data_IF_730359578002
#
_entry.id   IF_730359578002
#
_cell.length_a   1.000
_cell.length_b   1.000
_cell.length_c   1.000
_cell.angle_alpha   90.00
_cell.angle_beta   90.00
_cell.angle_gamma   90.00
#
_symmetry.space_group_name_H-M   'P 1'
#
loop_
_entity.id
_entity.type
_entity.pdbx_description
1 polymer ?
#
# COMPACT_ATOMS: atom_id res chain seq x y z
N UNK A 1 -6.13 -24.59 15.32
CA UNK A 1 -6.27 -25.03 13.71
C UNK A 1 -7.20 -24.96 12.43
N UNK A 2 -8.10 -25.73 12.06
CA UNK A 2 -9.06 -25.63 10.98
C UNK A 2 -9.46 -24.12 10.96
N UNK A 3 -9.97 -23.21 12.16
CA UNK A 3 -10.40 -22.24 12.25
C UNK A 3 -9.52 -21.47 11.83
N UNK A 4 -8.21 -21.42 11.95
CA UNK A 4 -7.04 -20.44 11.32
C UNK A 4 -6.70 -20.68 10.00
N UNK A 5 -6.82 -21.86 9.29
CA UNK A 5 -6.68 -21.80 8.12
C UNK A 5 -7.89 -21.61 7.28
N UNK A 6 -9.10 -21.01 7.64
CA UNK A 6 -10.29 -20.58 6.87
C UNK A 6 -9.65 -19.29 7.24
N UNK A 7 -9.19 -19.27 8.11
CA UNK A 7 -9.59 -17.31 8.25
C UNK A 7 -8.38 -16.71 7.38
N UNK A 8 -6.99 -17.53 7.17
CA UNK A 8 -5.98 -16.94 6.00
C UNK A 8 -6.57 -17.66 4.32
N UNK A 9 -7.29 -18.24 4.30
CA UNK A 9 -7.81 -18.74 2.98
C UNK A 9 -9.00 -17.70 2.68
N UNK A 10 -9.82 -16.86 3.35
CA UNK A 10 -10.90 -16.17 3.13
C UNK A 10 -9.99 -14.76 3.15
N UNK A 11 -8.84 -14.02 3.46
CA UNK A 11 -8.10 -13.08 3.51
C UNK A 11 -7.33 -12.61 2.08
N UNK A 12 -6.89 -14.03 1.90
CA UNK A 12 -6.19 -14.01 0.21
C UNK A 12 -7.28 -13.46 -0.98
N UNK A 13 -8.20 -14.48 -0.86
CA UNK A 13 -9.14 -13.73 -1.90
C UNK A 13 -9.84 -12.36 -2.02
N UNK A 14 -10.28 -12.76 -0.73
CA UNK A 14 -10.76 -10.94 -0.23
C UNK A 14 -9.70 -9.42 -0.71
N UNK A 15 -8.64 -10.01 -0.01
CA UNK A 15 -7.43 -8.83 -0.53
C UNK A 15 -7.00 -8.75 -1.87
N UNK A 16 -6.99 -9.75 -2.64
CA UNK A 16 -6.91 -9.63 -4.19
C UNK A 16 -8.08 -8.57 -4.97
N UNK A 17 -9.20 -8.58 -4.87
CA UNK A 17 -10.71 -8.27 -4.87
C UNK A 17 -10.16 -6.94 -4.33
N UNK A 18 -9.92 -6.50 -3.56
CA UNK A 18 -10.06 -4.64 -2.67
C UNK A 18 -9.12 -4.30 -3.23
N UNK A 19 -7.44 -5.08 -3.18
CA UNK A 19 -6.44 -4.72 -4.05
C UNK A 19 -6.69 -3.92 -5.66
N UNK A 20 -7.86 -4.86 -6.91
CA UNK A 20 -7.86 -4.41 -7.68
C UNK A 20 -8.92 -3.23 -7.75
N UNK A 21 -9.83 -3.46 -6.51
CA UNK A 21 -10.89 -2.03 -6.56
C UNK A 21 -10.17 -0.66 -6.10
N UNK A 22 -9.40 -0.70 -5.02
CA UNK A 22 -8.61 0.77 -4.38
C UNK A 22 -7.45 0.69 -5.53
N UNK A 23 -7.00 -0.13 -5.94
CA UNK A 23 -5.54 -0.16 -7.06
C UNK A 23 -5.60 1.00 -7.73
N UNK A 24 -6.83 1.35 -8.89
CA UNK A 24 -6.83 1.96 -9.27
C UNK A 24 -6.92 3.77 -8.93
N UNK A 25 -7.15 3.66 -7.66
CA UNK A 25 -6.97 5.33 -6.76
C UNK A 25 -5.79 5.03 -5.86
N UNK A 26 -4.80 4.44 -5.69
CA UNK A 26 -3.19 4.55 -5.44
C UNK A 26 -2.63 5.25 -6.17
N UNK A 27 -1.95 6.86 -5.58
CA UNK A 27 -0.99 7.65 -5.87
C UNK A 27 0.62 6.98 -5.58
N UNK A 28 0.69 5.84 -5.02
CA UNK A 28 2.07 4.94 -4.66
C UNK A 28 1.69 3.80 -3.45
N UNK A 29 2.56 2.89 -3.67
CA UNK A 29 2.05 1.84 -2.54
C UNK A 29 3.31 1.34 -1.86
N UNK A 30 3.02 0.61 -0.80
CA UNK A 30 4.37 0.29 0.33
C UNK A 30 4.43 -1.17 -0.15
N UNK A 31 5.18 -1.82 -0.21
CA UNK A 31 5.36 -3.16 -0.43
C UNK A 31 6.04 -3.81 0.86
N UNK A 32 5.33 -4.45 1.81
CA UNK A 32 6.02 -5.12 2.80
C UNK A 32 6.43 -6.69 2.44
N UNK A 33 7.58 -6.95 2.64
CA UNK A 33 8.68 -8.50 2.78
C UNK A 33 8.56 -8.54 4.03
N UNK A 34 8.94 -9.95 4.20
CA UNK A 34 9.84 -10.23 5.70
C UNK A 34 11.29 -10.63 5.79
N UNK A 35 12.03 -10.34 5.93
CA UNK A 35 13.52 -10.15 5.69
C UNK A 35 13.97 -11.80 6.13
N UNK A 36 13.18 -12.51 6.50
CA UNK A 36 13.39 -14.17 7.04
C UNK A 36 13.07 -14.66 5.05
N UNK A 37 12.35 -14.44 4.55
CA UNK A 37 11.71 -15.17 3.48
C UNK A 37 11.93 -14.54 1.97
N UNK A 38 12.02 -13.19 1.95
CA UNK A 38 12.38 -12.87 1.04
C UNK A 38 11.10 -12.69 -0.08
N UNK A 39 11.41 -11.86 -1.14
CA UNK A 39 10.06 -11.95 -2.17
C UNK A 39 9.65 -13.48 -2.50
N UNK A 40 8.46 -13.62 -2.02
CA UNK A 40 7.54 -15.06 -2.15
C UNK A 40 6.86 -14.46 -3.34
N UNK A 41 6.53 -16.22 -3.89
CA UNK A 41 5.52 -16.20 -5.00
C UNK A 41 4.09 -14.82 -4.68
N UNK A 42 3.72 -14.59 -3.79
CA UNK A 42 2.56 -13.66 -3.02
C UNK A 42 3.03 -12.20 -3.59
N UNK A 43 3.84 -12.31 -3.46
CA UNK A 43 4.84 -10.94 -3.52
C UNK A 43 4.66 -10.33 -5.11
N UNK A 44 4.95 -11.32 -5.92
CA UNK A 44 5.23 -11.73 -7.38
C UNK A 44 3.82 -11.12 -7.85
N UNK A 45 2.88 -11.91 -7.08
CA UNK A 45 1.23 -11.77 -7.45
C UNK A 45 1.41 -10.40 -7.16
N UNK A 46 1.23 -9.83 -6.25
CA UNK A 46 1.03 -8.45 -5.77
C UNK A 46 1.79 -7.46 -6.20
N UNK A 47 3.09 -7.64 -6.93
CA UNK A 47 3.75 -6.72 -8.14
C UNK A 47 2.99 -6.83 -9.27
N UNK A 48 2.66 -7.94 -9.71
CA UNK A 48 1.85 -7.85 -11.00
C UNK A 48 0.87 -6.97 -11.30
N UNK A 49 -0.58 -7.49 -10.18
CA UNK A 49 -1.47 -6.58 -9.96
C UNK A 49 -0.93 -5.17 -9.71
N UNK A 50 -0.46 -4.60 -9.11
CA UNK A 50 0.21 -3.55 -8.65
C UNK A 50 0.32 -2.46 -10.55
N UNK A 51 1.41 -3.50 -11.25
CA UNK A 51 1.92 -3.16 -12.21
C UNK A 51 0.70 -2.80 -13.26
N UNK A 52 -0.93 -3.80 -13.46
CA UNK A 52 -1.55 -4.02 -14.37
C UNK A 52 -2.62 -2.86 -13.66
N UNK A 53 -2.96 -2.61 -12.80
CA UNK A 53 -3.39 -1.04 -12.04
C UNK A 53 -3.29 0.40 -12.09
N UNK A 54 -1.85 0.01 -12.70
CA UNK A 54 -1.19 1.36 -12.88
C UNK A 54 -0.41 1.90 -11.89
N UNK A 55 -0.35 1.45 -10.41
CA UNK A 55 0.26 1.86 -9.43
C UNK A 55 1.74 2.57 -9.97
N UNK A 56 1.62 3.94 -9.70
CA UNK A 56 2.76 4.77 -10.35
C UNK A 56 4.23 4.71 -9.60
N UNK A 57 4.49 4.49 -8.52
CA UNK A 57 5.26 4.23 -7.23
C UNK A 57 5.59 3.08 -6.70
N UNK A 58 6.57 2.47 -5.79
CA UNK A 58 6.30 1.51 -4.96
C UNK A 58 7.65 1.91 -3.71
N UNK A 59 7.56 1.56 -2.88
CA UNK A 59 8.22 1.64 -1.49
C UNK A 59 8.81 0.49 -1.27
N UNK A 60 9.42 0.36 -0.51
CA UNK A 60 9.46 -1.38 0.09
C UNK A 60 10.48 -1.07 1.81
N UNK A 61 9.67 -1.86 2.23
CA UNK A 61 9.40 -2.18 3.69
C UNK A 61 10.09 -3.25 4.02
N UNK A 62 11.02 -3.82 4.23
CA UNK A 62 11.86 -4.90 5.01
C UNK A 62 11.92 -4.56 6.65
N UNK A 63 10.36 -5.99 6.24
CA UNK A 63 9.92 -6.25 7.66
C UNK A 63 10.66 -7.74 8.32
N UNK A 64 10.54 -7.47 10.07
CA UNK A 64 11.30 -8.82 10.47
C UNK A 64 13.04 -8.88 10.18
N UNK A 65 13.59 -7.49 10.04
CA UNK A 65 15.06 -7.73 10.44
C UNK A 65 15.78 -7.98 11.45
N UNK A 66 14.53 -7.91 12.60
CA UNK A 66 14.90 -8.68 14.30
C UNK A 66 15.49 -9.59 14.06
N UNK A 67 14.66 -10.88 13.28
CA UNK A 67 15.49 -11.92 13.02
C UNK A 67 16.16 -13.03 12.22
N UNK A 68 16.91 -11.60 11.56
CA UNK A 68 17.59 -12.05 10.56
C UNK A 68 19.56 -11.30 11.41
N UNK A 69 19.89 -12.44 11.80
CA UNK A 69 21.33 -12.14 12.62
C UNK A 69 22.43 -12.18 11.57
N UNK A 70 22.39 -12.23 10.79
CA UNK A 70 23.49 -12.13 9.57
C UNK A 70 23.24 -10.89 8.55
N UNK A 71 23.89 -9.38 8.64
CA UNK A 71 23.75 -8.68 7.49
C UNK A 71 23.94 -9.25 6.25
N UNK A 72 24.99 -9.94 5.71
CA UNK A 72 24.77 -10.11 4.60
C UNK A 72 24.01 -11.31 4.16
N UNK A 73 23.22 -11.35 4.36
CA UNK A 73 21.76 -12.13 4.38
C UNK A 73 20.65 -11.13 4.25
N UNK A 74 20.65 -10.11 4.69
CA UNK A 74 19.53 -8.88 4.47
C UNK A 74 20.12 -8.20 2.82
N UNK A 75 21.58 -7.97 2.86
CA UNK A 75 21.68 -7.63 1.46
C UNK A 75 21.70 -8.24 0.38
N UNK A 76 21.46 -9.38 0.32
CA UNK A 76 21.63 -10.67 -0.83
C UNK A 76 19.60 -10.56 -1.01
N UNK A 77 18.83 -10.48 0.66
CA UNK A 77 17.64 -9.91 0.40
C UNK A 77 16.93 -8.65 -0.57
N UNK A 78 18.12 -7.71 -0.16
CA UNK A 78 17.96 -6.43 -1.14
C UNK A 78 18.35 -7.16 -2.31
N UNK A 79 18.97 -7.51 -2.68
CA UNK A 79 19.52 -7.47 -4.04
C UNK A 79 18.17 -8.52 -4.64
N UNK A 80 17.79 -9.83 -4.11
CA UNK A 80 16.67 -10.26 -4.86
C UNK A 80 15.44 -9.34 -5.12
N UNK A 81 15.22 -8.58 -3.87
CA UNK A 81 14.00 -7.60 -4.17
C UNK A 81 14.12 -6.48 -5.28
N UNK A 82 15.17 -6.06 -4.99
CA UNK A 82 15.84 -5.17 -6.25
C UNK A 82 15.81 -5.89 -7.61
N UNK A 83 15.84 -7.02 -7.80
CA UNK A 83 15.76 -7.92 -9.53
C UNK A 83 14.52 -8.23 -9.58
N UNK A 84 13.62 -8.40 -8.26
CA UNK A 84 12.21 -8.91 -8.62
C UNK A 84 11.25 -7.47 -9.35
N UNK A 85 11.57 -6.74 -8.87
CA UNK A 85 10.87 -5.15 -8.86
C UNK A 85 11.09 -4.84 -10.20
N UNK A 86 12.32 -5.01 -10.50
CA UNK A 86 12.74 -4.93 -12.51
C UNK A 86 12.29 -5.48 -13.04
N UNK A 87 12.30 -7.16 -12.55
CA UNK A 87 11.34 -8.05 -13.55
C UNK A 87 10.07 -7.60 -13.47
N UNK A 88 8.82 -7.30 -12.90
CA UNK A 88 7.75 -6.43 -13.00
C UNK A 88 7.45 -5.20 -13.45
N UNK A 89 8.34 -4.87 -14.24
CA UNK A 89 8.75 -2.91 -14.18
C UNK A 89 8.63 -2.50 -13.66
N UNK A 90 8.83 -2.22 -12.11
CA UNK A 90 9.09 -1.30 -11.08
C UNK A 90 10.49 -0.74 -11.19
N UNK A 91 10.48 0.54 -10.88
CA UNK A 91 12.05 1.15 -10.41
C UNK A 91 12.50 0.50 -9.20
N UNK A 92 13.63 -0.35 -9.82
CA UNK A 92 14.97 -1.29 -8.36
C UNK A 92 16.03 -0.13 -7.86
N UNK A 93 15.60 1.29 -8.44
CA UNK A 93 16.64 2.18 -7.32
C UNK A 93 15.84 2.49 -6.37
N UNK A 94 14.44 2.22 -6.46
CA UNK A 94 13.35 2.51 -4.95
C UNK A 94 13.89 2.69 -4.02
N UNK A 95 13.32 3.44 -2.64
CA UNK A 95 13.69 3.28 -1.26
C UNK A 95 13.24 1.67 -0.95
N UNK A 96 14.45 1.22 -0.13
CA UNK A 96 14.22 0.13 0.73
C UNK A 96 14.10 0.22 2.26
N UNK A 97 13.29 0.23 3.13
CA UNK A 97 13.74 0.28 4.20
C UNK A 97 13.45 -0.38 5.50
N UNK A 98 14.70 -0.63 5.95
CA UNK A 98 14.79 -2.34 6.87
C UNK A 98 14.36 -1.96 8.53
N UNK A 99 13.37 -2.32 8.68
CA UNK A 99 13.11 -2.27 10.26
C UNK A 99 12.35 -3.76 10.49
N UNK A 100 11.88 -3.27 11.73
CA UNK A 100 10.93 -4.45 12.42
C UNK A 100 9.68 -3.70 13.25
N UNK A 101 8.53 -3.88 12.40
CA UNK A 101 7.35 -3.08 12.56
C UNK A 101 6.71 -3.22 14.23
N UNK A 102 7.49 -4.85 14.76
CA UNK A 102 7.06 -5.78 15.90
C UNK A 102 7.77 -4.67 17.12
N UNK A 103 9.11 -4.13 16.95
CA UNK A 103 9.91 -3.61 17.92
C UNK A 103 9.31 -2.36 17.74
N UNK A 104 9.20 -1.85 16.40
CA UNK A 104 8.52 -0.21 16.87
C UNK A 104 6.88 0.12 17.15
N UNK A 105 6.12 -1.04 16.96
CA UNK A 105 5.00 -1.09 18.13
C UNK A 105 4.90 -0.89 19.18
N UNK A 106 5.88 -1.83 20.10
CA UNK A 106 6.72 -2.33 21.50
C UNK A 106 7.03 -0.98 21.99
N UNK A 107 7.41 -0.58 21.20
CA UNK A 107 8.21 0.67 21.58
C UNK A 107 7.90 1.74 22.67
N UNK A 108 8.39 2.51 23.62
CA UNK A 108 7.36 3.22 24.78
C UNK A 108 7.29 4.55 24.26
N UNK A 109 7.94 4.91 23.43
CA UNK A 109 7.55 6.23 22.83
C UNK A 109 8.18 6.59 21.59
N UNK A 110 7.56 7.49 20.35
CA UNK A 110 7.90 7.78 19.27
C UNK A 110 9.46 7.89 19.31
N UNK A 111 10.40 8.38 20.37
CA UNK A 111 11.36 8.90 20.24
C UNK A 111 12.55 7.26 20.42
N UNK A 112 11.89 6.72 20.52
CA UNK A 112 12.73 4.97 20.57
C UNK A 112 13.30 4.93 19.40
N UNK A 113 14.53 4.43 19.52
CA UNK A 113 15.52 4.22 18.45
C UNK A 113 14.61 2.95 17.16
N UNK A 114 13.84 2.08 17.77
CA UNK A 114 13.12 0.84 17.37
C UNK A 114 11.92 1.57 16.33
N UNK A 115 11.54 2.94 16.74
CA UNK A 115 10.81 3.35 15.53
C UNK A 115 11.45 4.95 14.17
N UNK A 116 12.87 4.63 14.67
CA UNK A 116 13.41 5.33 13.41
C UNK A 116 12.87 5.08 11.95
N UNK A 117 12.95 3.47 11.66
CA UNK A 117 13.00 2.79 10.63
C UNK A 117 11.21 3.28 9.92
N UNK A 118 10.23 3.60 10.95
CA UNK A 118 9.00 3.97 10.90
C UNK A 118 8.87 5.40 10.28
N UNK A 119 9.89 6.01 10.99
CA UNK A 119 10.05 7.70 10.27
C UNK A 119 10.68 7.73 8.96
N UNK A 120 11.75 6.94 8.76
CA UNK A 120 12.47 6.59 7.06
C UNK A 120 11.71 6.56 6.47
N UNK A 121 10.43 5.28 6.74
CA UNK A 121 9.34 5.02 5.79
C UNK A 121 8.74 6.43 5.35
N UNK A 122 8.31 7.29 6.20
CA UNK A 122 6.97 8.13 6.04
C UNK A 122 7.79 9.35 5.26
N UNK A 123 8.95 9.36 6.00
CA UNK A 123 9.96 10.41 4.43
C UNK A 123 10.01 9.73 3.44
N UNK A 124 10.56 8.71 3.50
CA UNK A 124 10.58 7.96 2.11
C UNK A 124 9.18 8.29 1.24
N UNK A 125 7.93 8.13 1.69
CA UNK A 125 6.80 8.04 1.41
C UNK A 125 6.96 9.30 0.92
N UNK A 126 6.88 10.81 1.47
CA UNK A 126 6.92 12.02 1.26
C UNK A 126 7.74 13.05 0.44
N UNK A 127 8.78 11.87 0.39
CA UNK A 127 9.95 12.36 -0.73
C UNK A 127 10.17 11.76 -2.18
N UNK A 128 9.71 10.11 -2.01
CA UNK A 128 9.23 9.42 -3.42
C UNK A 128 8.39 9.19 -3.80
N UNK A 129 6.89 8.91 -3.31
CA UNK A 129 5.73 9.32 -3.93
C UNK A 129 5.34 10.70 -4.27
N UNK A 130 4.96 10.92 -5.86
CA UNK A 130 4.71 12.24 -5.91
C UNK A 130 3.39 12.56 -5.69
N UNK A 131 3.55 13.90 -5.40
CA UNK A 131 1.88 14.46 -4.62
C UNK A 131 1.20 14.52 -6.33
N UNK A 132 -0.22 13.73 -6.33
CA UNK A 132 -1.27 13.56 -7.17
C UNK A 132 -1.55 15.56 -7.55
N UNK A 133 -1.39 15.68 -8.77
CA UNK A 133 -1.58 16.65 -9.19
C UNK A 133 -3.30 16.65 -9.49
N UNK A 134 -4.39 17.19 -8.18
CA UNK A 134 -5.65 16.99 -8.20
C UNK A 134 -6.32 18.56 -9.13
N UNK A 135 -6.73 17.94 -10.05
CA UNK A 135 -7.38 18.82 -11.04
C UNK A 135 -8.42 19.54 -10.48
N UNK A 136 -8.47 20.18 -9.70
CA UNK A 136 -9.37 20.82 -8.66
C UNK A 136 -10.25 21.46 -9.84
N UNK A 137 -9.73 22.63 -10.36
CA UNK A 137 -10.40 23.84 -11.18
C UNK A 137 -11.39 23.22 -12.46
N UNK A 138 -11.52 21.40 -12.52
CA UNK A 138 -12.37 21.33 -13.85
C UNK A 138 -13.52 20.82 -12.93
N UNK A 139 -14.91 20.60 -13.91
CA UNK A 139 -16.14 20.50 -13.26
C UNK A 139 -16.00 19.15 -12.17
N UNK A 140 -16.55 19.09 -11.50
CA UNK A 140 -16.77 17.98 -10.37
C UNK A 140 -17.19 16.54 -11.28
N UNK A 141 -16.21 15.57 -11.08
CA UNK A 141 -16.64 13.98 -11.28
C UNK A 141 -16.07 13.01 -10.23
N UNK A 142 -16.95 12.27 -9.96
CA UNK A 142 -16.96 11.30 -8.98
C UNK A 142 -17.56 9.91 -9.40
N UNK A 143 -16.44 8.69 -9.91
CA UNK A 143 -17.15 7.92 -10.32
C UNK A 143 -17.67 6.53 -9.48
N UNK A 144 -19.37 6.43 -9.36
CA UNK A 144 -19.68 5.76 -8.14
C UNK A 144 -19.13 4.21 -7.53
N UNK A 145 -18.98 4.34 -6.38
CA UNK A 145 -18.09 2.47 -6.28
C UNK A 145 -19.26 2.48 -6.00
N UNK A 146 -20.15 2.17 -5.13
CA UNK A 146 -20.92 1.41 -4.38
C UNK A 146 -22.16 2.38 -3.87
N UNK A 147 -23.47 2.04 -3.98
CA UNK A 147 -24.61 2.34 -3.89
C UNK A 147 -25.59 1.70 -2.72
N UNK A 148 -25.45 2.07 -1.46
CA UNK A 148 -26.64 1.64 -0.38
C UNK A 148 -27.90 2.82 -0.05
N UNK A 149 -29.03 2.18 0.93
CA UNK A 149 -29.81 3.00 1.12
C UNK A 149 -29.58 2.96 2.82
N UNK A 150 -29.68 4.09 3.55
CA UNK A 150 -29.95 4.41 5.31
C UNK A 150 -31.30 4.88 5.17
N UNK A 151 -32.20 3.98 6.09
CA UNK A 151 -33.33 4.40 6.74
C UNK A 151 -33.32 5.94 7.17
N UNK A 152 -34.50 7.02 6.73
CA UNK A 152 -34.29 7.98 7.46
C UNK A 152 -33.35 9.16 6.60
N UNK A 153 -32.26 8.91 5.68
CA UNK A 153 -31.87 9.38 4.76
C UNK A 153 -31.43 9.47 3.49
N UNK A 154 -32.31 8.44 2.87
CA UNK A 154 -32.30 7.79 1.21
C UNK A 154 -31.15 7.10 0.83
N UNK A 155 -31.11 6.97 -0.48
CA UNK A 155 -29.60 6.78 -0.66
C UNK A 155 -28.61 7.33 -1.19
N UNK A 156 -27.43 6.55 -0.81
CA UNK A 156 -26.18 6.86 -0.35
C UNK A 156 -25.12 6.54 -1.60
N UNK A 157 -24.64 7.30 -2.35
CA UNK A 157 -23.60 6.85 -3.70
C UNK A 157 -22.10 7.24 -2.74
N UNK A 158 -21.38 6.01 -2.95
CA UNK A 158 -20.10 6.18 -2.81
C UNK A 158 -18.87 6.72 -3.64
N UNK A 159 -17.95 7.14 -3.63
CA UNK A 159 -16.99 7.32 -4.63
C UNK A 159 -15.95 8.27 -4.85
N UNK A 160 -14.88 7.97 -4.88
CA UNK A 160 -13.60 8.69 -5.02
C UNK A 160 -13.71 10.26 -5.98
N UNK A 161 -13.37 11.02 -5.47
CA UNK A 161 -13.66 12.76 -6.42
C UNK A 161 -12.76 12.64 -7.24
N UNK A 162 -12.29 12.34 -8.63
CA UNK A 162 -11.09 12.36 -9.92
C UNK A 162 -10.76 13.72 -10.18
N UNK A 163 -11.48 14.80 -10.02
CA UNK A 163 -12.01 16.40 -10.42
C UNK A 163 -12.50 16.96 -10.48
N UNK A 164 -12.41 18.35 -9.63
CA UNK A 164 -13.51 19.60 -9.32
C UNK A 164 -13.62 19.06 -7.87
N UNK A 165 -14.19 20.36 -7.43
CA UNK A 165 -14.82 20.54 -5.56
C UNK A 165 -16.13 20.05 -5.84
N UNK A 166 -16.18 19.83 -4.43
CA UNK A 166 -17.93 19.91 -4.09
C UNK A 166 -18.29 20.24 -3.18
N UNK A 167 -19.42 20.99 -2.69
CA UNK A 167 -19.22 21.38 -0.98
C UNK A 167 -20.59 20.69 -0.39
N UNK A 168 -20.38 20.88 0.82
CA UNK A 168 -21.90 20.08 1.95
C UNK A 168 -23.57 20.51 1.45
N UNK A 169 -24.19 20.15 0.61
CA UNK A 169 -25.49 20.90 -0.05
C UNK A 169 -25.34 21.41 -1.18
N UNK A 170 -24.47 20.90 -1.90
CA UNK A 170 -24.12 21.47 -3.33
C UNK A 170 -25.52 20.07 -4.30
N UNK A 171 -26.30 20.18 -5.43
CA UNK A 171 -26.73 19.67 -6.13
C UNK A 171 -25.78 18.77 -6.80
N UNK A 172 -25.69 17.31 -7.35
CA UNK A 172 -25.44 16.87 -8.12
C UNK A 172 -26.01 16.28 -8.99
N UNK A 173 -25.10 15.96 -10.25
CA UNK A 173 -26.39 15.09 -11.46
C UNK A 173 -25.76 13.71 -11.38
N UNK A 174 -26.50 12.60 -11.51
CA UNK A 174 -25.79 11.45 -11.58
C UNK A 174 -26.18 10.31 -12.78
#
# INVERSE_FOLDING_TARGET
>A
SAASDVYKRQGHADYVKNMITGAAQMDGAILVIAATDGPMAQTKEHLLLARQVGVPAIIVFLNKTDQVDDPELLELVEMEVRETLAEYGFDEDCPIIKGSALKALEASSNDDPACECIQELMDAVDEYIPTPDRKADLPFLMPVEDVFTITGRGTVATGRVERGQLKTGEEVEI
#
